data_IF_540484078456
#
_entry.id   IF_540484078456
#
_cell.length_a   1.000
_cell.length_b   1.000
_cell.length_c   1.000
_cell.angle_alpha   90.00
_cell.angle_beta   90.00
_cell.angle_gamma   90.00
#
_symmetry.space_group_name_H-M   'P 1'
#
loop_
_entity.id
_entity.type
_entity.pdbx_description
1 polymer ?
#
# COMPACT_ATOMS: atom_id res chain seq x y z
N UNK A 1 0.73 -16.92 -15.45
CA UNK A 1 1.48 -15.33 -14.62
C UNK A 1 0.15 -14.79 -13.36
N UNK A 2 -1.05 -15.08 -14.05
CA UNK A 2 -1.66 -14.33 -13.12
C UNK A 2 -2.00 -15.45 -11.92
N UNK A 3 -2.23 -16.62 -11.53
CA UNK A 3 -2.35 -17.45 -10.57
C UNK A 3 -1.26 -17.06 -9.32
N UNK A 4 -0.16 -16.46 -9.39
CA UNK A 4 1.07 -15.92 -8.41
C UNK A 4 0.53 -14.85 -8.23
N UNK A 5 0.00 -14.02 -8.68
CA UNK A 5 -0.33 -12.53 -8.40
C UNK A 5 -1.32 -12.80 -7.18
N UNK A 6 -2.46 -13.59 -7.26
CA UNK A 6 -3.53 -13.95 -6.77
C UNK A 6 -2.95 -14.83 -5.28
N UNK A 7 -2.66 -15.25 -5.12
CA UNK A 7 -1.82 -16.32 -3.87
C UNK A 7 -0.85 -15.05 -2.93
N UNK A 8 -0.33 -14.17 -3.38
CA UNK A 8 0.17 -12.98 -2.77
C UNK A 8 -0.83 -11.83 -2.15
N UNK A 9 -1.74 -11.80 -2.65
CA UNK A 9 -3.19 -10.94 -2.18
C UNK A 9 -3.32 -10.80 -0.75
N UNK A 10 -3.42 -12.83 -0.56
CA UNK A 10 -4.08 -13.24 0.53
C UNK A 10 -3.02 -13.75 1.49
N UNK A 11 -2.20 -14.03 1.33
CA UNK A 11 -1.43 -14.30 2.56
C UNK A 11 -0.26 -13.87 3.07
N UNK A 12 -0.30 -12.22 2.98
CA UNK A 12 0.24 -11.61 3.60
C UNK A 12 -0.69 -10.59 5.33
N UNK A 13 -1.44 -11.05 5.59
CA UNK A 13 -1.29 -10.42 7.10
C UNK A 13 -0.64 -10.70 7.84
N UNK A 14 0.66 -9.87 7.96
CA UNK A 14 1.73 -10.44 9.07
C UNK A 14 1.40 -9.09 9.95
N UNK A 15 0.78 -9.84 10.99
CA UNK A 15 0.70 -9.58 12.22
C UNK A 15 2.60 -9.90 12.66
N UNK A 16 3.35 -8.66 13.57
CA UNK A 16 4.58 -9.42 14.47
C UNK A 16 3.68 -10.35 15.42
N UNK A 17 5.02 -10.41 16.23
CA UNK A 17 4.66 -11.58 17.32
C UNK A 17 4.20 -10.95 18.34
N UNK A 18 4.54 -9.70 18.60
CA UNK A 18 3.82 -8.90 19.31
C UNK A 18 2.58 -8.09 18.86
N UNK A 19 1.62 -8.84 18.14
CA UNK A 19 0.38 -8.18 17.41
C UNK A 19 0.41 -7.13 16.84
N UNK A 20 1.68 -6.40 16.39
CA UNK A 20 1.54 -5.31 15.83
C UNK A 20 1.56 -5.31 14.03
N UNK A 21 0.89 -4.58 13.53
CA UNK A 21 0.74 -4.44 12.23
C UNK A 21 2.06 -4.44 11.50
N UNK A 22 2.36 -5.66 10.49
CA UNK A 22 3.86 -5.51 9.71
C UNK A 22 3.57 -4.81 8.00
N UNK A 23 2.34 -5.12 7.82
CA UNK A 23 2.24 -4.72 6.58
C UNK A 23 0.46 -4.66 6.24
N UNK A 24 0.60 -3.50 5.33
CA UNK A 24 -1.10 -3.26 4.98
C UNK A 24 -0.82 -2.76 3.48
N UNK A 25 -1.83 -3.59 2.96
CA UNK A 25 -2.17 -3.71 1.50
C UNK A 25 -3.36 -3.52 1.04
N UNK A 26 -3.64 -2.77 0.23
CA UNK A 26 -5.67 -2.53 -0.26
C UNK A 26 -5.53 -1.46 -1.50
N UNK A 27 -6.16 -2.50 -2.29
CA UNK A 27 -6.16 -1.79 -3.68
C UNK A 27 -7.12 -2.47 -4.35
N UNK A 28 -8.12 -1.36 -4.39
CA UNK A 28 -9.75 -1.87 -4.90
C UNK A 28 -9.50 -2.13 -7.14
N UNK A 29 -8.46 -1.91 -7.20
CA UNK A 29 -8.11 -1.99 -8.84
C UNK A 29 -7.89 -3.43 -9.13
N UNK A 30 -7.00 -4.02 -7.65
CA UNK A 30 -6.22 -5.46 -8.03
C UNK A 30 -6.47 -6.22 -7.20
N UNK A 31 -7.82 -6.42 -6.82
CA UNK A 31 -8.68 -6.98 -5.05
C UNK A 31 -9.77 -7.94 -6.37
N UNK A 32 -9.22 -9.22 -5.76
CA UNK A 32 -10.29 -10.02 -6.31
C UNK A 32 -11.55 -10.35 -5.14
N UNK A 33 -11.94 -11.38 -5.67
CA UNK A 33 -13.61 -12.05 -4.22
C UNK A 33 -12.55 -12.12 -3.24
N UNK A 34 -12.79 -12.12 -2.03
CA UNK A 34 -12.57 -12.42 -0.66
C UNK A 34 -12.67 -13.92 -0.98
N UNK A 35 -11.58 -14.86 -0.43
CA UNK A 35 -12.00 -16.47 -0.09
C UNK A 35 -11.78 -16.36 1.64
N UNK A 36 -13.23 -16.41 1.69
CA UNK A 36 -13.47 -16.57 3.37
C UNK A 36 -15.19 -17.39 3.73
N UNK A 37 -14.73 -17.79 4.45
CA UNK A 37 -16.00 -19.01 4.57
C UNK A 37 -17.70 -18.40 4.79
N UNK A 38 -18.56 -18.77 4.06
CA UNK A 38 -20.16 -18.00 3.71
C UNK A 38 -20.56 -17.25 4.69
N UNK A 39 -20.50 -17.72 6.09
CA UNK A 39 -20.89 -17.00 7.40
C UNK A 39 -20.20 -16.01 7.96
N UNK A 40 -18.93 -15.65 7.20
CA UNK A 40 -18.40 -14.26 7.52
C UNK A 40 -17.94 -13.51 6.48
N UNK A 41 -18.55 -14.25 5.46
CA UNK A 41 -18.87 -13.06 4.32
C UNK A 41 -19.13 -11.83 3.92
N UNK A 42 -20.22 -11.07 4.52
CA UNK A 42 -20.72 -10.33 4.62
C UNK A 42 -19.95 -9.15 6.07
N UNK A 43 -19.42 -9.96 7.04
CA UNK A 43 -18.88 -9.18 8.14
C UNK A 43 -17.54 -8.61 7.43
N UNK A 44 -16.94 -9.63 6.82
CA UNK A 44 -15.39 -9.62 6.04
C UNK A 44 -15.63 -8.13 4.55
N UNK A 45 -16.31 -8.27 3.96
CA UNK A 45 -17.25 -7.09 3.13
C UNK A 45 -17.76 -5.91 3.86
N UNK A 46 -18.02 -5.28 4.77
CA UNK A 46 -18.54 -4.75 5.57
C UNK A 46 -17.03 -4.46 6.15
N UNK A 47 -16.55 -4.60 7.01
CA UNK A 47 -15.00 -4.08 7.37
C UNK A 47 -14.30 -3.96 6.44
N UNK A 48 -14.08 -4.52 4.85
CA UNK A 48 -13.31 -4.15 3.74
C UNK A 48 -13.76 -2.73 3.33
N UNK A 49 -14.96 -2.54 3.50
CA UNK A 49 -15.67 -1.17 3.05
C UNK A 49 -15.82 -0.29 3.82
N UNK A 50 -15.51 -0.32 5.16
CA UNK A 50 -15.07 0.88 6.26
C UNK A 50 -14.37 1.11 5.87
N UNK A 51 -12.96 0.05 6.18
CA UNK A 51 -11.76 0.14 5.57
C UNK A 51 -11.14 1.27 4.85
N UNK A 52 -11.94 1.14 3.83
CA UNK A 52 -11.77 1.85 2.40
C UNK A 52 -12.53 2.82 2.32
N UNK A 53 -13.35 3.04 3.20
CA UNK A 53 -14.18 4.70 3.80
C UNK A 53 -12.74 5.33 4.12
N UNK A 54 -11.99 5.09 5.62
CA UNK A 54 -11.11 5.41 6.18
C UNK A 54 -10.09 6.27 5.67
N UNK A 55 -9.29 5.03 4.64
CA UNK A 55 -8.80 5.53 3.67
C UNK A 55 -8.53 7.16 3.16
N UNK A 56 -9.73 7.25 3.24
CA UNK A 56 -10.06 8.55 2.47
C UNK A 56 -10.71 9.74 3.25
N UNK A 57 -10.41 9.52 4.57
CA UNK A 57 -10.88 10.21 5.60
C UNK A 57 -9.47 11.18 5.61
N UNK A 58 -9.95 12.66 6.08
CA UNK A 58 -8.90 13.35 5.95
C UNK A 58 -7.94 13.60 6.51
N UNK A 59 -8.55 13.40 8.20
CA UNK A 59 -7.80 12.56 9.18
C UNK A 59 -6.51 11.83 9.22
N UNK A 60 -6.67 10.97 8.22
CA UNK A 60 -5.49 10.09 8.18
C UNK A 60 -5.13 9.77 6.34
N UNK A 61 -5.04 11.23 6.02
CA UNK A 61 -4.64 11.35 4.59
C UNK A 61 -3.52 12.71 4.47
N UNK A 62 -2.48 12.53 4.03
CA UNK A 62 -1.55 13.61 3.95
C UNK A 62 -1.40 13.51 2.50
N UNK A 63 -2.18 14.84 2.07
CA UNK A 63 -2.10 15.46 0.49
C UNK A 63 -0.66 16.22 0.36
N UNK A 64 0.08 16.21 -0.60
CA UNK A 64 0.76 17.38 -0.87
C UNK A 64 1.01 17.58 -2.78
N UNK A 65 1.40 18.38 -3.14
CA UNK A 65 2.19 18.90 -4.51
C UNK A 65 3.37 18.13 -4.42
N UNK A 66 3.99 17.58 -5.27
CA UNK A 66 4.89 17.99 -5.74
C UNK A 66 5.73 18.83 -6.99
N UNK A 67 6.80 19.41 -6.84
CA UNK A 67 7.13 20.36 -7.62
C UNK A 67 8.60 19.49 -8.49
N UNK A 68 8.66 19.88 -9.65
CA UNK A 68 10.06 19.50 -10.00
C UNK A 68 11.31 19.55 -9.21
N UNK A 69 12.20 18.52 -9.42
CA UNK A 69 13.32 17.85 -8.44
C UNK A 69 13.16 17.62 -7.20
N UNK A 70 12.19 17.31 -6.54
CA UNK A 70 10.86 16.83 -5.50
C UNK A 70 11.00 15.06 -5.72
N UNK A 71 11.85 14.71 -4.18
CA UNK A 71 12.21 13.29 -4.32
C UNK A 71 11.28 12.74 -2.74
N UNK A 72 10.24 12.14 -3.06
CA UNK A 72 9.93 11.65 -1.51
C UNK A 72 10.02 9.71 -1.78
N UNK A 73 10.48 9.37 -0.45
CA UNK A 73 10.75 8.06 0.02
C UNK A 73 9.46 7.98 0.98
N UNK A 74 9.32 6.26 1.15
CA UNK A 74 8.40 5.71 1.86
C UNK A 74 7.98 4.45 1.89
N UNK A 75 8.12 3.66 2.89
CA UNK A 75 7.77 2.37 3.27
C UNK A 75 6.44 2.02 3.00
N UNK A 76 6.55 1.42 1.62
CA UNK A 76 5.46 0.48 0.89
C UNK A 76 4.56 -0.18 1.53
N UNK A 77 5.17 -0.57 2.67
CA UNK A 77 4.58 -1.56 3.54
C UNK A 77 3.42 -1.38 4.94
N UNK A 78 3.99 0.47 4.69
CA UNK A 78 3.74 0.85 6.17
C UNK A 78 2.37 1.87 5.80
N UNK A 79 2.18 2.63 4.34
CA UNK A 79 1.65 3.19 3.50
C UNK A 79 0.62 2.82 2.95
N UNK A 80 -0.34 3.30 2.63
CA UNK A 80 -0.78 3.40 1.33
C UNK A 80 -0.91 5.43 0.56
N UNK A 81 -0.51 4.68 -0.39
CA UNK A 81 -0.49 5.85 -1.20
C UNK A 81 -0.73 5.86 -2.56
N UNK A 82 -1.34 6.72 -3.08
CA UNK A 82 -2.24 7.17 -4.68
C UNK A 82 -1.69 8.38 -5.09
N UNK A 83 -2.28 8.47 -6.27
CA UNK A 83 -2.80 10.36 -6.70
C UNK A 83 -4.47 10.56 -7.04
N UNK A 84 -4.23 11.89 -6.65
CA UNK A 84 -5.16 12.72 -6.87
C UNK A 84 -5.60 12.35 -8.79
N UNK A 85 -6.90 12.87 -9.37
CA UNK A 85 -7.13 13.08 -11.03
C UNK A 85 -5.84 14.27 -10.89
N UNK A 86 -5.96 14.01 -12.92
CA UNK A 86 -5.34 15.82 -13.08
C UNK A 86 -5.80 15.78 -14.36
N UNK A 87 -5.49 16.82 -14.54
CA UNK A 87 -6.08 17.25 -15.90
C UNK A 87 -4.84 17.14 -16.83
N UNK A 88 -5.15 16.13 -18.47
CA UNK A 88 -4.20 15.81 -18.94
C UNK A 88 -3.93 17.08 -19.95
N UNK A 89 -4.22 17.87 -20.11
CA UNK A 89 -4.24 20.05 -20.86
C UNK A 89 -3.28 20.14 -20.04
N UNK A 90 -3.37 20.22 -18.31
CA UNK A 90 -2.25 21.21 -17.72
C UNK A 90 -0.88 21.32 -17.94
N UNK A 91 -0.26 20.71 -18.43
CA UNK A 91 1.14 20.38 -19.11
C UNK A 91 1.83 19.32 -18.72
N UNK A 92 2.82 19.08 -19.16
CA UNK A 92 3.92 18.14 -19.14
C UNK A 92 4.38 17.26 -17.64
N UNK A 93 3.87 16.23 -17.40
CA UNK A 93 3.95 15.78 -16.26
C UNK A 93 4.93 13.95 -16.24
N UNK A 94 6.12 14.29 -15.70
CA UNK A 94 6.95 13.28 -15.59
C UNK A 94 7.03 13.02 -13.93
N UNK A 95 6.54 11.69 -13.77
CA UNK A 95 7.00 10.99 -12.63
C UNK A 95 7.97 9.53 -12.84
N UNK A 96 9.05 9.53 -12.09
CA UNK A 96 9.83 8.00 -11.95
C UNK A 96 10.00 7.63 -10.88
N UNK A 97 9.54 6.43 -10.96
CA UNK A 97 9.10 5.84 -9.64
C UNK A 97 10.56 4.50 -9.26
N UNK A 98 11.19 4.55 -8.50
CA UNK A 98 12.09 3.19 -8.27
C UNK A 98 11.68 2.66 -7.18
N UNK A 99 11.87 1.36 -6.84
CA UNK A 99 11.87 0.35 -6.08
C UNK A 99 12.87 -0.65 -5.42
N UNK A 100 13.38 -0.72 -3.97
CA UNK A 100 14.93 -1.06 -3.60
C UNK A 100 14.01 -2.09 -2.63
N UNK A 101 14.77 -3.01 -2.63
CA UNK A 101 14.44 -4.09 -1.36
C UNK A 101 14.39 -3.49 -0.29
N UNK A 102 13.37 -3.90 0.99
CA UNK A 102 13.89 -3.95 2.32
C UNK A 102 14.83 -4.26 2.85
N UNK A 103 15.14 -5.78 2.26
CA UNK A 103 16.37 -6.85 2.58
C UNK A 103 17.83 -5.57 2.70
N UNK A 104 17.94 -5.01 1.53
CA UNK A 104 19.05 -4.60 0.88
C UNK A 104 19.33 -3.51 2.10
N UNK A 105 18.01 -2.51 2.23
CA UNK A 105 18.28 -1.20 3.25
C UNK A 105 18.58 -1.88 4.74
N UNK A 106 17.65 -2.81 4.92
CA UNK A 106 18.29 -3.47 6.74
C UNK A 106 19.85 -4.18 6.57
N UNK A 107 20.15 -4.62 5.75
CA UNK A 107 21.69 -5.30 5.44
C UNK A 107 22.66 -4.12 5.32
N UNK A 108 22.71 -2.90 4.90
CA UNK A 108 23.13 -2.05 4.82
C UNK A 108 23.02 -0.92 6.20
N UNK A 109 22.18 -1.10 6.62
CA UNK A 109 21.87 -0.44 8.05
C UNK A 109 22.94 -1.14 9.02
N UNK A 110 22.18 -2.12 9.07
CA UNK A 110 23.58 -3.39 10.10
C UNK A 110 24.97 -3.25 10.26
N UNK A 111 25.57 -2.56 8.62
CA UNK A 111 26.93 -2.71 7.96
C UNK A 111 27.43 -1.88 8.41
N UNK A 112 26.30 -0.79 8.30
CA UNK A 112 26.76 1.17 9.18
C UNK A 112 26.58 1.01 10.45
N UNK A 113 26.08 0.17 11.36
CA UNK A 113 26.04 -0.05 12.47
C UNK A 113 27.06 -0.48 13.52
N UNK A 114 27.79 -1.52 13.31
CA UNK A 114 29.06 -2.06 13.52
C UNK A 114 30.71 -1.36 13.17
#
# INVERSE_FOLDING_TARGET
>A
VHRRQRQMCIRDRSLTKDGDYNDIRFSVATMDALDCHPDVMDQVYFAHHRFGNLLHDDRFVIKFRLNPGDIYSFNNRRVLHGRTAFDPNSGHRHLQGYYMDRDEIIGRLNYLSQ
#
